data_IF_520629244663
#
_entry.id   IF_520629244663
#
_cell.length_a   1.000
_cell.length_b   1.000
_cell.length_c   1.000
_cell.angle_alpha   90.00
_cell.angle_beta   90.00
_cell.angle_gamma   90.00
#
_symmetry.space_group_name_H-M   'P 1'
#
loop_
_entity.id
_entity.type
_entity.pdbx_description
1 polymer ?
#
# COMPACT_ATOMS: atom_id res chain seq x y z
N UNK A 1 -3.37 -22.85 14.76
CA UNK A 1 -4.34 -21.46 13.92
C UNK A 1 -5.55 -21.18 14.15
N UNK A 2 -5.86 -19.88 15.08
CA UNK A 2 -7.47 -19.58 15.32
C UNK A 2 -7.94 -19.07 14.18
N UNK A 3 -9.28 -19.16 14.15
CA UNK A 3 -10.20 -19.07 12.92
C UNK A 3 -10.09 -17.79 12.84
N UNK A 4 -9.94 -16.69 13.50
CA UNK A 4 -9.31 -14.92 13.07
C UNK A 4 -7.97 -15.24 12.40
N UNK A 5 -7.25 -15.68 12.74
CA UNK A 5 -5.54 -16.13 11.85
C UNK A 5 -5.75 -16.11 10.79
N UNK A 6 -6.73 -17.19 10.04
CA UNK A 6 -7.37 -17.87 8.84
C UNK A 6 -7.81 -17.00 8.18
N UNK A 7 -8.49 -16.25 8.37
CA UNK A 7 -9.89 -15.18 8.05
C UNK A 7 -8.86 -14.22 7.25
N UNK A 8 -7.56 -13.92 8.40
CA UNK A 8 -6.94 -12.54 8.32
C UNK A 8 -5.82 -12.74 6.97
N UNK A 9 -5.17 -13.95 7.11
CA UNK A 9 -4.63 -14.79 6.50
C UNK A 9 -5.53 -14.76 4.25
N UNK A 10 -6.48 -15.08 4.60
CA UNK A 10 -7.60 -15.23 3.28
C UNK A 10 -7.75 -13.63 2.85
N UNK A 11 -7.92 -12.92 3.50
CA UNK A 11 -8.32 -11.36 3.39
C UNK A 11 -6.75 -10.58 2.97
N UNK A 12 -5.93 -10.92 3.32
CA UNK A 12 -4.56 -10.34 2.81
C UNK A 12 -4.25 -11.04 1.50
N UNK A 13 -4.46 -12.30 1.33
CA UNK A 13 -4.29 -12.84 -0.45
C UNK A 13 -5.45 -12.41 -0.79
N UNK A 14 -6.48 -11.83 -0.41
CA UNK A 14 -7.31 -11.59 -1.80
C UNK A 14 -7.61 -9.89 -1.50
N UNK A 15 -7.00 -8.96 -0.65
CA UNK A 15 -6.01 -8.28 -1.15
C UNK A 15 -5.18 -7.74 -1.64
N UNK A 16 -4.01 -8.58 -1.78
CA UNK A 16 -3.04 -8.95 -2.40
C UNK A 16 -3.31 -8.86 -4.08
N UNK A 17 -4.29 -9.59 -4.26
CA UNK A 17 -4.83 -9.85 -5.52
C UNK A 17 -5.28 -8.44 -6.48
N UNK A 18 -5.99 -8.10 -5.61
CA UNK A 18 -6.87 -6.94 -5.52
C UNK A 18 -5.76 -5.76 -5.90
N UNK A 19 -4.90 -5.76 -5.38
CA UNK A 19 -3.65 -4.88 -5.59
C UNK A 19 -2.48 -4.83 -6.95
N UNK A 20 -2.65 -6.71 -6.92
CA UNK A 20 -1.94 -6.71 -8.57
C UNK A 20 -2.51 -6.52 -9.24
N UNK A 21 -4.04 -6.47 -9.57
CA UNK A 21 -4.87 -6.26 -10.70
C UNK A 21 -5.13 -4.79 -10.51
N UNK A 22 -5.31 -4.04 -9.58
CA UNK A 22 -5.34 -2.77 -9.71
C UNK A 22 -4.43 -1.56 -10.19
N UNK A 23 -2.71 -2.60 -10.00
CA UNK A 23 -1.58 -1.71 -10.28
C UNK A 23 -1.54 -2.62 -11.77
N UNK A 24 -1.85 -3.41 -12.02
CA UNK A 24 -1.29 -3.56 -13.48
C UNK A 24 -2.17 -3.56 -14.32
N UNK A 25 -3.74 -3.08 -13.99
CA UNK A 25 -4.52 -2.56 -15.17
C UNK A 25 -4.91 -1.12 -15.05
N UNK A 26 -5.13 -0.62 -14.13
CA UNK A 26 -5.18 1.01 -13.91
C UNK A 26 -4.08 1.59 -13.23
N UNK A 27 -2.53 1.42 -13.95
CA UNK A 27 -2.07 2.32 -14.15
C UNK A 27 -1.68 3.33 -14.81
N UNK A 28 -1.42 4.67 -14.64
CA UNK A 28 -1.26 5.61 -15.84
C UNK A 28 0.41 5.84 -16.03
N UNK A 29 0.88 5.29 -16.66
CA UNK A 29 2.42 5.72 -16.49
C UNK A 29 2.79 7.14 -16.97
N UNK A 30 4.01 8.00 -16.66
CA UNK A 30 4.07 9.06 -16.29
C UNK A 30 5.77 9.93 -16.20
N UNK A 31 6.16 10.36 -17.53
CA UNK A 31 7.50 10.57 -17.85
C UNK A 31 7.93 11.38 -16.46
N UNK A 32 9.16 10.94 -16.08
CA UNK A 32 9.70 11.62 -14.60
C UNK A 32 11.10 12.63 -15.29
N UNK A 33 10.97 13.66 -15.26
CA UNK A 33 12.45 14.41 -15.07
C UNK A 33 13.82 13.58 -15.18
N UNK A 34 14.46 13.35 -15.96
CA UNK A 34 15.21 12.24 -16.30
C UNK A 34 15.58 10.73 -17.01
N UNK A 35 14.98 10.94 -17.40
CA UNK A 35 14.31 10.08 -18.07
C UNK A 35 13.91 8.81 -17.83
N UNK A 36 13.38 8.88 -16.54
CA UNK A 36 12.75 7.72 -16.20
C UNK A 36 11.11 7.54 -16.30
N UNK A 37 10.50 6.49 -15.96
CA UNK A 37 9.10 6.49 -15.73
C UNK A 37 8.44 6.11 -14.61
N UNK A 38 7.51 7.37 -13.90
CA UNK A 38 6.58 7.00 -12.77
C UNK A 38 5.08 6.23 -12.89
N UNK A 39 4.55 5.61 -12.25
CA UNK A 39 3.54 5.02 -12.41
C UNK A 39 2.37 5.86 -11.38
N UNK A 40 1.28 6.30 -12.14
CA UNK A 40 0.22 6.82 -10.76
C UNK A 40 -0.97 5.49 -11.17
N UNK A 41 -1.39 4.68 -9.84
CA UNK A 41 -1.93 3.48 -9.94
C UNK A 41 -2.98 3.44 -8.94
N UNK A 42 -3.62 2.68 -8.45
CA UNK A 42 -4.96 2.92 -7.94
C UNK A 42 -4.43 1.73 -7.13
N UNK A 43 -3.37 0.91 -7.10
CA UNK A 43 -3.06 -0.17 -6.22
C UNK A 43 -2.78 0.75 -4.78
N UNK A 44 -1.95 1.61 -4.79
CA UNK A 44 -1.82 2.60 -3.25
C UNK A 44 -3.03 2.49 -2.68
N UNK A 45 -4.26 2.67 -3.08
CA UNK A 45 -5.97 2.72 -2.61
C UNK A 45 -6.03 1.70 -1.95
N UNK A 46 -6.10 0.78 -2.15
CA UNK A 46 -6.29 -0.77 -2.04
C UNK A 46 -5.32 -0.98 -0.72
N UNK A 47 -4.05 -1.06 -0.73
CA UNK A 47 -2.87 -0.68 -0.20
C UNK A 47 -3.21 -0.22 1.39
N UNK A 48 -4.01 1.10 1.21
CA UNK A 48 -4.45 1.92 2.31
C UNK A 48 -5.60 1.23 2.90
N UNK A 49 -6.60 0.54 2.13
CA UNK A 49 -7.56 0.18 2.29
C UNK A 49 -7.34 -1.14 3.16
N UNK A 50 -6.33 -2.18 2.83
CA UNK A 50 -6.18 -3.28 3.21
C UNK A 50 -5.57 -3.31 4.79
N UNK A 51 -4.57 -1.96 4.59
CA UNK A 51 -3.96 -1.50 6.16
C UNK A 51 -4.85 -1.15 7.23
N UNK A 52 -6.64 -0.57 6.30
CA UNK A 52 -6.78 0.03 7.59
C UNK A 52 -8.39 -1.24 7.99
N UNK A 53 -8.38 -2.33 7.01
CA UNK A 53 -8.89 -3.53 7.59
C UNK A 53 -8.61 -4.65 8.22
N UNK A 54 -7.42 -4.80 7.50
CA UNK A 54 -6.45 -5.97 7.90
C UNK A 54 -5.39 -5.52 9.23
N UNK A 55 -5.33 -4.10 9.33
CA UNK A 55 -4.22 -3.78 10.37
C UNK A 55 -2.53 -3.36 9.50
N UNK A 56 -1.97 -2.51 10.07
CA UNK A 56 -0.32 -2.12 9.34
C UNK A 56 0.51 -3.24 8.38
N UNK A 57 0.69 -4.65 9.33
CA UNK A 57 1.37 -5.66 8.69
C UNK A 57 0.84 -6.46 7.46
N UNK A 58 -0.88 -6.93 7.77
CA UNK A 58 -0.97 -7.78 6.68
C UNK A 58 -1.39 -6.87 6.06
N UNK A 59 -1.90 -5.75 5.69
CA UNK A 59 -2.27 -4.25 5.27
C UNK A 59 -0.98 -4.40 4.35
N UNK A 60 0.07 -4.14 4.95
CA UNK A 60 1.06 -3.51 4.09
C UNK A 60 1.70 -4.95 3.31
N UNK A 61 1.88 -5.71 3.46
CA UNK A 61 2.14 -6.91 2.79
C UNK A 61 1.27 -7.71 1.98
N UNK A 62 -0.05 -7.50 2.04
CA UNK A 62 -0.63 -7.54 1.28
C UNK A 62 -0.57 -6.51 -0.65
N UNK A 63 -0.45 -5.22 0.10
CA UNK A 63 0.26 -4.33 -1.19
C UNK A 63 1.61 -4.21 -1.52
N UNK A 64 3.25 -5.11 -0.66
CA UNK A 64 3.24 -5.03 -0.75
C UNK A 64 4.21 -6.36 -2.12
N UNK A 65 3.25 -7.43 -1.69
CA UNK A 65 3.72 -8.41 -2.35
C UNK A 65 2.58 -8.28 -3.84
N UNK A 66 1.40 -8.01 -3.54
CA UNK A 66 0.68 -7.55 -5.24
C UNK A 66 1.27 -7.11 -5.67
N UNK A 67 1.55 -6.07 -5.27
CA UNK A 67 2.20 -4.40 -6.28
C UNK A 67 3.63 -4.93 -6.55
N UNK A 68 4.43 -5.71 -5.70
CA UNK A 68 5.65 -6.56 -6.06
C UNK A 68 5.95 -7.46 -7.19
N UNK A 69 4.59 -8.00 -7.20
CA UNK A 69 4.38 -9.68 -8.34
C UNK A 69 3.95 -8.40 -9.24
N UNK A 70 2.97 -7.78 -9.94
CA UNK A 70 3.10 -6.90 -10.72
C UNK A 70 4.32 -6.16 -11.44
N UNK A 71 5.26 -5.61 -10.36
CA UNK A 71 6.38 -5.38 -11.39
C UNK A 71 7.32 -6.37 -11.79
N UNK A 72 7.25 -7.23 -11.40
CA UNK A 72 8.56 -8.83 -11.65
C UNK A 72 7.78 -9.36 -13.00
N UNK A 73 6.69 -8.72 -13.11
CA UNK A 73 5.81 -9.13 -14.36
C UNK A 73 5.93 -8.29 -14.89
N UNK A 74 6.14 -7.08 -15.28
CA UNK A 74 6.33 -5.70 -15.91
C UNK A 74 7.99 -5.72 -16.00
N UNK A 75 8.52 -5.95 -17.78
CA UNK A 75 9.75 -5.71 -17.77
C UNK A 75 10.44 -4.37 -17.90
N UNK A 76 9.51 -3.07 -17.46
CA UNK A 76 10.23 -1.91 -17.38
C UNK A 76 10.33 -1.68 -15.69
N UNK A 77 9.45 -2.57 -15.25
CA UNK A 77 9.32 -1.62 -13.37
C UNK A 77 10.12 -3.02 -13.06
N UNK A 78 10.65 -4.11 -13.44
CA UNK A 78 11.06 -5.48 -12.81
C UNK A 78 12.16 -5.06 -12.14
N UNK A 79 13.23 -4.19 -12.24
CA UNK A 79 14.04 -3.48 -11.80
C UNK A 79 14.00 -2.75 -9.76
N UNK A 80 12.58 -1.96 -9.99
CA UNK A 80 12.37 -1.67 -9.12
C UNK A 80 11.21 -2.51 -7.92
N UNK A 81 11.13 -4.24 -8.18
CA UNK A 81 10.43 -4.48 -7.48
C UNK A 81 10.45 -4.32 -6.20
N UNK A 82 12.23 -4.94 -5.66
CA UNK A 82 12.83 -4.85 -3.83
C UNK A 82 12.34 -3.37 -3.78
N UNK A 83 11.97 -2.19 -4.64
CA UNK A 83 11.80 -0.82 -3.84
C UNK A 83 10.37 -0.64 -3.60
N UNK A 84 9.70 -1.18 -4.47
CA UNK A 84 8.40 -1.34 -4.48
C UNK A 84 7.72 -2.25 -3.27
N UNK A 85 8.60 -3.17 -3.06
CA UNK A 85 7.96 -4.06 -1.88
C UNK A 85 8.38 -3.68 -0.52
N UNK A 86 9.28 -2.59 -0.06
CA UNK A 86 9.95 -1.58 0.51
C UNK A 86 8.75 -0.53 0.97
N UNK A 87 8.60 0.26 -0.05
CA UNK A 87 7.62 1.18 -0.26
C UNK A 87 6.05 0.91 0.50
N UNK A 88 5.73 -0.32 -0.37
CA UNK A 88 4.38 -0.90 -0.08
C UNK A 88 3.78 -1.27 1.15
N UNK A 89 5.18 -1.71 2.13
CA UNK A 89 5.09 -2.78 2.94
C UNK A 89 5.04 -1.41 4.12
N UNK A 90 6.10 -0.45 4.06
CA UNK A 90 5.82 0.75 4.35
C UNK A 90 4.49 1.70 4.63
N UNK A 91 4.02 1.97 3.35
CA UNK A 91 2.61 2.50 3.26
C UNK A 91 1.63 2.30 4.34
N UNK A 92 1.58 1.04 4.22
CA UNK A 92 0.68 -0.19 5.08
C UNK A 92 0.86 0.29 6.56
N UNK A 93 2.41 -0.09 6.96
CA UNK A 93 2.36 0.08 8.04
C UNK A 93 2.28 1.33 8.75
N UNK A 94 2.43 2.48 8.18
CA UNK A 94 2.26 4.02 8.60
C UNK A 94 0.76 3.72 9.04
N UNK A 95 0.08 3.51 7.37
CA UNK A 95 -1.42 3.76 7.56
C UNK A 95 -2.38 3.48 8.63
N UNK A 96 -2.06 1.89 8.76
CA UNK A 96 -2.17 1.26 10.40
C UNK A 96 -1.75 1.47 11.57
N UNK A 97 -0.56 1.79 11.44
CA UNK A 97 -0.32 2.49 13.02
C UNK A 97 -0.83 3.50 13.15
N UNK A 98 -1.11 4.63 11.97
CA UNK A 98 -2.11 6.09 12.76
C UNK A 98 -3.80 5.43 13.07
N UNK A 99 -3.70 4.72 11.83
CA UNK A 99 -5.92 4.29 12.17
C UNK A 99 -5.86 3.26 13.64
N UNK A 100 -5.04 2.32 13.60
CA UNK A 100 -5.32 1.01 14.65
C UNK A 100 -4.26 1.56 16.41
N UNK A 101 -3.02 2.61 16.31
CA UNK A 101 -2.45 2.43 17.27
C UNK A 101 -2.59 4.35 18.08
N UNK A 102 -3.05 5.16 17.15
CA UNK A 102 -2.84 6.47 17.25
C UNK A 102 -4.66 6.86 17.51
N UNK A 103 -5.25 6.33 16.80
CA UNK A 103 -6.85 6.79 16.75
C UNK A 103 -7.87 6.01 16.62
N UNK A 104 -6.91 4.48 16.89
CA UNK A 104 -8.18 3.27 17.69
C UNK A 104 -9.42 3.14 16.77
N UNK A 105 -9.28 3.18 15.78
CA UNK A 105 -10.47 3.22 14.96
C UNK A 105 -11.64 1.96 15.11
N UNK A 106 -11.10 1.16 15.89
CA UNK A 106 -11.42 0.12 15.95
C UNK A 106 -12.68 0.10 17.02
N UNK A 107 -12.41 1.05 17.62
CA UNK A 107 -13.11 1.03 19.45
C UNK A 107 -14.71 2.01 19.13
N UNK A 108 -15.40 1.67 19.74
CA UNK A 108 -16.61 2.46 19.38
C UNK A 108 -16.60 4.04 19.43
N UNK A 109 -16.37 4.57 18.36
CA UNK A 109 -16.12 6.36 17.83
C UNK A 109 -17.55 6.34 17.00
N UNK A 110 -17.98 7.79 17.42
CA UNK A 110 -18.85 8.14 15.89
C UNK A 110 -18.78 7.88 14.72
N UNK A 111 -19.26 7.73 13.95
CA UNK A 111 -18.88 7.36 12.50
C UNK A 111 -18.29 8.75 11.67
N UNK A 112 -18.31 10.00 11.94
CA UNK A 112 -18.15 11.03 11.59
C UNK A 112 -16.05 10.94 11.64
N UNK A 113 -15.94 10.41 13.45
CA UNK A 113 -14.48 10.26 13.83
C UNK A 113 -13.92 9.68 12.97
N UNK A 114 -14.82 7.72 12.98
CA UNK A 114 -13.82 7.12 12.01
C UNK A 114 -13.38 7.60 10.41
N UNK A 115 -14.26 8.01 9.85
CA UNK A 115 -14.06 8.31 8.42
C UNK A 115 -12.82 9.41 8.31
N UNK A 116 -13.14 10.42 9.26
CA UNK A 116 -12.08 11.97 9.28
C UNK A 116 -10.36 11.02 9.98
N UNK A 117 -10.16 10.21 10.81
CA UNK A 117 -8.99 9.51 10.77
C UNK A 117 -8.58 8.40 10.02
N UNK A 118 -9.61 7.57 9.30
CA UNK A 118 -9.06 7.15 8.07
C UNK A 118 -8.61 7.58 7.08
N UNK A 119 -9.23 8.71 6.84
CA UNK A 119 -8.72 9.40 5.27
C UNK A 119 -7.25 9.99 6.01
N UNK A 120 -7.13 10.53 7.24
CA UNK A 120 -6.10 11.03 7.57
C UNK A 120 -4.99 9.97 7.85
N UNK A 121 -5.35 8.66 8.01
CA UNK A 121 -4.29 7.85 8.14
C UNK A 121 -4.17 7.54 6.53
N UNK A 122 -4.36 7.25 5.60
CA UNK A 122 -4.47 7.10 4.11
C UNK A 122 -3.60 8.12 3.91
N UNK A 123 -3.73 9.76 3.68
CA UNK A 123 -3.40 10.72 3.89
C UNK A 123 -1.63 10.70 4.22
N UNK A 124 -1.31 10.11 5.08
CA UNK A 124 -0.32 10.40 5.70
C UNK A 124 0.71 8.95 5.19
N UNK A 125 -0.06 7.81 4.57
CA UNK A 125 0.68 6.67 4.20
C UNK A 125 1.06 6.99 2.60
N UNK A 126 0.34 7.75 1.98
CA UNK A 126 0.17 8.47 0.86
C UNK A 126 1.22 9.21 0.59
N UNK A 127 1.34 9.96 1.17
CA UNK A 127 2.37 11.03 1.57
C UNK A 127 3.85 11.23 1.73
N UNK A 128 3.53 9.67 2.47
CA UNK A 128 5.24 9.12 2.84
C UNK A 128 5.61 8.29 1.53
N UNK A 129 4.70 8.01 0.90
CA UNK A 129 5.11 7.21 -0.65
C UNK A 129 5.43 8.18 -1.40
N UNK A 130 5.10 9.46 -1.95
CA UNK A 130 5.10 10.54 -2.31
C UNK A 130 6.38 11.31 -2.70
N UNK A 131 7.07 10.96 -0.88
CA UNK A 131 8.41 11.73 -0.73
C UNK A 131 9.32 11.00 -0.95
N UNK A 132 9.14 9.76 -0.38
CA UNK A 132 10.25 8.26 -0.40
C UNK A 132 10.21 7.81 -1.36
N UNK A 133 9.34 8.09 -2.38
CA UNK A 133 9.74 6.93 -3.95
C UNK A 133 10.89 7.46 -4.64
N UNK A 134 10.61 9.30 -4.76
CA UNK A 134 11.54 9.73 -5.51
C UNK A 134 13.18 9.86 -4.94
N UNK A 135 13.01 9.58 -3.44
CA UNK A 135 14.09 9.36 -2.91
C UNK A 135 15.38 7.75 -2.79
N UNK A 136 14.48 6.88 -3.23
CA UNK A 136 14.77 5.59 -3.21
C UNK A 136 14.86 5.27 -5.03
N UNK A 137 14.60 6.09 -5.28
CA UNK A 137 14.27 6.00 -6.94
C UNK A 137 15.81 6.38 -7.54
N UNK A 138 16.32 7.41 -6.34
CA UNK A 138 17.76 7.89 -6.71
C UNK A 138 18.86 7.49 -6.21
N UNK A 139 18.76 6.36 -4.97
CA UNK A 139 19.29 5.78 -4.56
C UNK A 139 19.73 4.56 -5.16
N UNK A 140 18.54 4.23 -6.00
CA UNK A 140 18.56 2.44 -6.80
C UNK A 140 19.10 3.14 -7.98
N UNK A 141 19.01 4.00 -8.61
CA UNK A 141 19.86 4.49 -9.67
C UNK A 141 21.31 4.60 -9.29
#
# INVERSE_FOLDING_TARGET
MSKNMTKKLALTGLMAALCYIAFTFLKIPIPTPGGGTTAIHIGNAFCVLAALILGGVYGGLSGAIGMTIADLMDPIFITSAPKTFFLKFMIGLITGFVAHKISHIEDEHPKTYIIKWSLLSCGIGLLFNVFMDPILSLIHI
#
